data_IF_028776633136
#
_entry.id   IF_028776633136
#
_cell.length_a   1.000
_cell.length_b   1.000
_cell.length_c   1.000
_cell.angle_alpha   90.00
_cell.angle_beta   90.00
_cell.angle_gamma   90.00
#
_symmetry.space_group_name_H-M   'P 1'
#
loop_
_entity.id
_entity.type
_entity.pdbx_description
1 polymer ?
#
# COMPACT_ATOMS: atom_id res chain seq x y z
N UNK A 1 -2.18 -28.44 -3.42
CA UNK A 1 -3.61 -28.20 -3.35
C UNK A 1 -3.35 -26.89 -2.70
N UNK A 2 -3.89 -26.25 -3.16
CA UNK A 2 -4.53 -24.97 -2.61
C UNK A 2 -5.79 -24.91 -1.64
N UNK A 3 -5.89 -24.73 -0.96
CA UNK A 3 -7.38 -24.30 0.20
C UNK A 3 -8.03 -23.17 0.43
N UNK A 4 -8.86 -22.89 -0.11
CA UNK A 4 -9.22 -21.40 -0.16
C UNK A 4 -10.11 -21.16 1.31
N UNK A 5 -9.59 -20.96 2.55
CA UNK A 5 -10.58 -20.29 3.69
C UNK A 5 -11.27 -18.87 3.60
N UNK A 6 -12.46 -19.05 4.04
CA UNK A 6 -12.93 -17.94 4.07
C UNK A 6 -12.88 -16.92 5.50
N UNK A 7 -11.48 -16.74 5.75
CA UNK A 7 -10.94 -16.54 7.08
C UNK A 7 -10.24 -15.48 7.01
N UNK A 8 -10.35 -14.26 7.07
CA UNK A 8 -9.28 -13.22 7.56
C UNK A 8 -8.10 -13.69 8.60
N UNK A 9 -6.50 -13.83 7.91
CA UNK A 9 -5.42 -13.54 8.67
C UNK A 9 -5.31 -12.61 9.94
N UNK A 10 -5.25 -12.71 10.89
CA UNK A 10 -4.53 -11.59 12.03
C UNK A 10 -3.68 -10.73 11.37
N UNK A 11 -3.77 -9.79 12.20
CA UNK A 11 -2.41 -8.56 11.73
C UNK A 11 -1.54 -8.26 13.06
N UNK A 12 -1.96 -9.15 13.93
CA UNK A 12 -0.87 -9.22 15.42
C UNK A 12 0.08 -9.86 15.19
N UNK A 13 1.39 -9.98 15.91
CA UNK A 13 2.62 -10.76 15.93
C UNK A 13 2.26 -12.21 16.57
N UNK A 14 2.66 -13.12 16.54
CA UNK A 14 2.34 -14.45 16.90
C UNK A 14 0.89 -14.57 16.43
N UNK A 15 0.43 -15.24 14.94
CA UNK A 15 -0.72 -15.56 14.92
C UNK A 15 -0.72 -17.32 14.96
N UNK A 16 -1.84 -17.64 14.64
CA UNK A 16 -1.96 -19.18 14.53
C UNK A 16 -2.88 -19.65 14.10
N UNK A 17 -2.60 -20.58 12.98
CA UNK A 17 -3.93 -21.04 12.42
C UNK A 17 -3.78 -22.50 12.49
N UNK A 18 -4.58 -23.55 13.02
CA UNK A 18 -4.68 -24.74 12.86
C UNK A 18 -6.02 -25.09 11.92
N UNK A 19 -5.04 -26.45 11.56
CA UNK A 19 -6.27 -27.69 10.71
C UNK A 19 -6.80 -28.56 11.60
N UNK A 20 -7.94 -28.62 11.85
CA UNK A 20 -9.00 -29.90 12.25
C UNK A 20 -9.69 -30.66 11.83
N UNK A 21 -10.19 -32.03 12.43
CA UNK A 21 -10.49 -32.67 11.56
C UNK A 21 -11.46 -33.03 12.55
N UNK A 22 -12.99 -32.36 12.83
CA UNK A 22 -13.79 -32.65 14.54
C UNK A 22 -13.29 -32.26 15.23
N UNK A 23 -12.56 -33.03 16.38
CA UNK A 23 -11.93 -32.22 17.80
C UNK A 23 -10.49 -32.29 17.53
N UNK A 24 -9.74 -33.10 16.35
CA UNK A 24 -8.64 -33.42 16.57
C UNK A 24 -7.99 -32.32 15.47
N UNK A 25 -6.90 -31.87 16.45
CA UNK A 25 -6.09 -31.23 15.71
C UNK A 25 -5.04 -31.94 14.94
N UNK A 26 -5.32 -32.02 12.87
CA UNK A 26 -3.86 -32.62 12.24
C UNK A 26 -2.59 -31.54 11.87
N UNK A 27 -2.93 -30.29 12.21
CA UNK A 27 -1.70 -29.36 11.64
C UNK A 27 -2.06 -27.51 12.62
N UNK A 28 -0.68 -27.56 13.07
CA UNK A 28 -0.96 -25.75 13.70
C UNK A 28 0.31 -25.26 13.61
N UNK A 29 0.23 -24.01 13.05
CA UNK A 29 1.03 -23.51 12.58
C UNK A 29 0.98 -22.07 13.40
N UNK A 30 2.30 -21.36 13.99
CA UNK A 30 2.46 -20.08 14.44
C UNK A 30 2.87 -18.95 12.90
N UNK A 31 2.34 -18.18 12.92
CA UNK A 31 3.12 -17.32 12.27
C UNK A 31 3.40 -15.63 12.21
N UNK A 32 3.91 -14.99 11.63
CA UNK A 32 4.08 -13.20 12.28
C UNK A 32 3.14 -12.43 11.44
N UNK A 33 3.02 -11.34 11.64
CA UNK A 33 2.23 -10.30 11.14
C UNK A 33 3.01 -10.66 9.60
N UNK A 34 2.15 -10.41 8.68
CA UNK A 34 2.55 -10.28 7.33
C UNK A 34 1.86 -9.38 6.71
N UNK A 35 3.04 -8.51 5.44
CA UNK A 35 2.57 -7.37 4.95
C UNK A 35 1.81 -7.76 3.62
N UNK A 36 0.96 -7.41 2.80
CA UNK A 36 0.31 -7.72 1.46
C UNK A 36 1.31 -7.76 0.92
N UNK A 37 0.56 -9.11 -0.03
CA UNK A 37 1.75 -9.70 -0.59
C UNK A 37 2.89 -10.51 -0.23
N UNK A 38 2.88 -11.03 1.03
CA UNK A 38 4.21 -12.08 1.65
C UNK A 38 2.68 -13.18 2.08
N UNK A 39 4.26 -14.09 2.28
CA UNK A 39 4.00 -15.93 1.96
C UNK A 39 4.39 -15.62 3.40
N UNK A 40 3.73 -16.79 4.14
CA UNK A 40 4.93 -17.48 5.49
C UNK A 40 4.70 -19.15 5.23
N UNK A 41 5.73 -19.95 5.12
CA UNK A 41 5.47 -21.04 5.14
C UNK A 41 6.93 -21.39 4.98
N UNK A 42 6.40 -23.13 4.56
CA UNK A 42 7.97 -23.84 4.62
C UNK A 42 8.77 -23.53 3.42
N UNK A 43 10.30 -23.36 3.71
CA UNK A 43 11.03 -23.20 2.85
C UNK A 43 11.27 -24.46 2.09
N UNK A 44 10.98 -24.55 0.89
CA UNK A 44 11.55 -25.58 0.29
C UNK A 44 10.97 -26.66 0.09
N UNK A 45 11.33 -28.24 -0.34
CA UNK A 45 10.35 -29.20 -0.13
C UNK A 45 11.07 -30.23 1.04
N UNK A 46 10.26 -30.98 1.39
CA UNK A 46 11.11 -31.93 2.48
C UNK A 46 11.60 -31.67 3.61
N UNK A 47 11.49 -29.90 4.31
CA UNK A 47 12.12 -29.71 5.54
C UNK A 47 10.74 -29.00 6.71
N UNK A 48 11.16 -28.67 7.65
CA UNK A 48 10.02 -28.49 8.53
C UNK A 48 10.78 -26.22 8.63
N UNK A 49 11.71 -26.52 8.36
CA UNK A 49 12.15 -24.64 8.13
C UNK A 49 11.03 -23.84 7.78
N UNK A 50 10.58 -22.72 8.31
CA UNK A 50 9.70 -21.95 8.09
C UNK A 50 10.23 -20.35 7.90
N UNK A 51 9.44 -19.66 7.02
CA UNK A 51 10.27 -18.54 6.58
C UNK A 51 9.38 -17.57 5.95
N UNK A 52 9.41 -16.25 5.38
CA UNK A 52 8.86 -15.63 4.41
C UNK A 52 9.21 -15.97 3.44
N UNK A 53 8.55 -15.72 2.59
CA UNK A 53 8.79 -16.21 1.01
C UNK A 53 8.06 -15.39 0.27
N UNK A 54 8.52 -15.23 -1.18
CA UNK A 54 7.38 -14.91 -1.97
C UNK A 54 6.15 -15.77 -2.65
N UNK A 55 4.90 -14.96 -2.58
CA UNK A 55 4.11 -16.36 -3.06
C UNK A 55 4.35 -17.19 -4.15
N UNK A 56 3.78 -18.47 -4.23
CA UNK A 56 4.09 -19.12 -4.92
C UNK A 56 3.10 -19.91 -5.35
N UNK A 57 2.03 -19.44 -5.34
CA UNK A 57 0.42 -20.31 -5.68
C UNK A 57 0.44 -21.11 -6.55
N UNK A 58 0.36 -22.72 -6.38
CA UNK A 58 0.50 -23.53 -7.26
C UNK A 58 2.02 -23.94 -7.63
N UNK A 59 2.74 -23.36 -7.42
CA UNK A 59 4.37 -23.57 -7.29
C UNK A 59 5.10 -24.21 -6.21
N UNK A 60 5.96 -24.81 -6.17
CA UNK A 60 6.76 -25.24 -5.24
C UNK A 60 7.08 -23.69 -4.71
N UNK A 61 7.44 -24.16 -2.93
CA UNK A 61 7.92 -23.16 -2.32
C UNK A 61 9.53 -22.83 -2.82
N UNK A 62 9.57 -21.55 -2.26
CA UNK A 62 11.06 -21.15 -2.71
C UNK A 62 12.27 -22.19 -1.76
N UNK A 63 13.32 -21.99 -2.22
CA UNK A 63 14.62 -22.99 -1.87
C UNK A 63 15.31 -22.31 -0.49
N UNK A 64 15.31 -21.03 -0.53
CA UNK A 64 15.20 -19.98 0.34
C UNK A 64 14.53 -19.10 1.27
N UNK A 65 14.37 -19.26 2.34
CA UNK A 65 13.48 -17.88 2.77
C UNK A 65 14.49 -16.67 2.74
N UNK A 66 13.49 -15.59 2.59
CA UNK A 66 13.75 -14.34 2.07
C UNK A 66 14.13 -13.84 3.59
N UNK A 67 15.24 -13.14 3.62
CA UNK A 67 16.17 -12.35 4.44
C UNK A 67 15.18 -11.10 4.56
N UNK A 68 15.32 -10.55 5.68
CA UNK A 68 14.74 -9.37 5.93
C UNK A 68 15.83 -8.15 5.27
N UNK A 69 16.89 -8.04 4.99
CA UNK A 69 17.73 -7.39 4.12
C UNK A 69 17.09 -7.50 2.58
N UNK A 70 16.81 -8.29 2.23
CA UNK A 70 16.54 -9.01 0.81
C UNK A 70 14.92 -8.29 0.38
N UNK A 71 14.46 -7.59 1.08
CA UNK A 71 13.21 -7.18 1.38
C UNK A 71 13.26 -5.49 0.63
N UNK A 72 12.43 -4.99 0.13
CA UNK A 72 12.17 -3.56 0.35
C UNK A 72 11.95 -2.81 1.07
N UNK A 73 13.13 -1.92 2.10
CA UNK A 73 12.80 -1.58 3.23
C UNK A 73 13.04 -0.15 3.08
N UNK A 74 12.45 1.19 4.05
CA UNK A 74 12.15 2.24 4.35
C UNK A 74 12.75 2.44 5.68
N UNK A 75 13.86 3.39 5.50
CA UNK A 75 14.24 3.43 6.84
C UNK A 75 13.48 4.39 7.90
N UNK A 76 12.15 4.49 7.64
CA UNK A 76 11.48 5.83 8.33
C UNK A 76 9.94 5.29 7.85
N UNK A 77 9.48 4.61 9.10
CA UNK A 77 7.82 4.35 8.80
C UNK A 77 6.90 5.41 8.69
N UNK A 78 6.09 4.86 7.40
CA UNK A 78 5.19 5.97 7.65
C UNK A 78 4.40 6.64 9.00
N UNK A 79 3.72 7.92 8.94
CA UNK A 79 3.34 8.35 10.13
C UNK A 79 3.69 10.00 10.15
N UNK A 80 3.68 10.90 11.26
CA UNK A 80 3.35 12.12 11.51
C UNK A 80 4.95 12.51 12.14
N UNK A 81 5.48 13.77 11.56
CA UNK A 81 7.21 13.95 11.79
C UNK A 81 6.79 15.22 12.13
N UNK A 82 7.70 15.98 12.82
CA UNK A 82 7.83 17.77 13.23
C UNK A 82 8.47 18.03 12.64
N UNK A 83 9.80 17.30 12.06
CA UNK A 83 10.58 18.05 11.12
C UNK A 83 10.68 17.20 9.90
N UNK A 84 11.77 17.59 8.85
CA UNK A 84 12.12 17.22 7.64
C UNK A 84 12.88 15.72 8.16
N UNK A 85 12.36 14.89 7.47
CA UNK A 85 12.85 13.32 7.25
C UNK A 85 13.69 13.04 5.89
N UNK A 86 14.87 12.70 6.32
CA UNK A 86 15.62 11.67 5.21
C UNK A 86 15.39 10.12 5.06
N UNK A 87 14.63 10.02 3.82
CA UNK A 87 14.38 8.46 3.70
C UNK A 87 15.38 8.17 3.15
N UNK A 88 15.88 6.73 3.55
CA UNK A 88 16.36 5.46 2.79
C UNK A 88 15.82 4.69 2.07
N UNK A 89 15.82 3.79 0.93
CA UNK A 89 15.09 2.74 0.46
C UNK A 89 16.33 1.91 -0.01
N UNK A 90 16.13 0.33 0.79
CA UNK A 90 17.18 -0.71 0.53
C UNK A 90 16.28 -1.91 0.39
N UNK A 91 17.06 -2.46 -0.58
CA UNK A 91 16.66 -3.93 -1.16
C UNK A 91 17.80 -5.09 -1.40
N UNK A 92 17.86 -5.96 -1.89
CA UNK A 92 18.94 -7.08 -2.05
C UNK A 92 19.52 -6.53 -3.04
N UNK A 93 21.15 -6.84 -3.20
CA UNK A 93 21.88 -6.59 -4.53
C UNK A 93 21.40 -6.89 -5.44
N UNK A 94 21.92 -6.33 -7.00
CA UNK A 94 21.00 -6.28 -7.91
C UNK A 94 19.90 -6.09 -8.21
N UNK A 95 19.36 -4.98 -7.56
CA UNK A 95 17.50 -5.06 -7.96
C UNK A 95 17.71 -3.52 -7.91
N UNK A 96 16.64 -3.10 -8.55
CA UNK A 96 16.60 -1.38 -9.07
C UNK A 96 15.35 -0.90 -8.32
N UNK A 97 15.05 0.06 -7.71
CA UNK A 97 13.86 0.72 -6.94
C UNK A 97 13.72 1.91 -7.45
N UNK A 98 12.50 1.94 -8.29
CA UNK A 98 12.01 2.80 -8.97
C UNK A 98 10.82 3.57 -7.96
N UNK A 99 10.61 4.99 -7.71
CA UNK A 99 9.44 5.76 -7.07
C UNK A 99 8.59 6.87 -7.21
N UNK A 100 7.88 7.24 -6.38
CA UNK A 100 7.26 8.30 -6.49
C UNK A 100 7.03 9.00 -5.46
N UNK A 101 6.34 10.21 -5.09
CA UNK A 101 6.46 11.13 -4.23
C UNK A 101 4.84 11.68 -3.87
N UNK A 102 4.13 10.99 -4.64
CA UNK A 102 2.65 12.30 -5.09
C UNK A 102 2.09 10.71 -4.75
N UNK A 103 2.13 9.82 -4.36
CA UNK A 103 1.14 8.22 -4.82
C UNK A 103 0.79 7.68 -6.01
N UNK A 104 1.25 8.15 -6.82
CA UNK A 104 1.09 7.45 -8.71
C UNK A 104 1.87 6.32 -8.13
N UNK A 105 1.30 5.22 -9.05
CA UNK A 105 1.63 3.95 -9.18
C UNK A 105 3.06 3.97 -9.66
N UNK A 106 3.84 3.99 -9.17
CA UNK A 106 5.45 3.70 -9.80
C UNK A 106 5.53 2.62 -10.68
N UNK A 107 6.53 2.69 -11.78
CA UNK A 107 6.97 1.79 -12.85
C UNK A 107 8.31 2.01 -13.03
N UNK A 108 8.95 1.65 -14.09
CA UNK A 108 10.15 1.32 -14.20
C UNK A 108 10.80 3.01 -15.43
N UNK A 109 9.64 3.78 -15.42
CA UNK A 109 9.80 5.04 -15.99
C UNK A 109 9.84 6.18 -14.99
N UNK A 110 9.59 5.72 -13.90
CA UNK A 110 9.67 6.36 -12.66
C UNK A 110 10.46 6.98 -12.55
N UNK A 111 11.18 8.22 -11.15
CA UNK A 111 12.29 8.04 -10.96
C UNK A 111 13.48 7.00 -9.89
N UNK A 112 14.34 6.51 -10.47
CA UNK A 112 15.26 5.51 -9.82
C UNK A 112 15.81 5.88 -9.07
N UNK A 113 15.53 5.24 -7.74
CA UNK A 113 16.44 5.87 -6.19
C UNK A 113 17.89 5.28 -6.09
N UNK A 114 19.10 6.48 -6.30
CA UNK A 114 20.23 6.09 -5.88
C UNK A 114 20.63 7.25 -5.25
N UNK A 115 19.75 8.08 -4.22
CA UNK A 115 20.14 8.80 -2.97
C UNK A 115 19.27 9.11 -2.15
N UNK A 116 19.59 9.16 -0.89
CA UNK A 116 18.46 9.52 0.26
C UNK A 116 16.88 10.99 -0.17
N UNK A 117 15.88 10.26 -0.28
CA UNK A 117 14.97 11.09 -0.18
C UNK A 117 14.38 12.35 0.91
N UNK A 118 14.65 13.38 0.56
CA UNK A 118 14.34 14.27 1.44
C UNK A 118 12.88 14.59 1.31
N UNK A 119 12.04 14.34 2.33
CA UNK A 119 10.47 14.59 2.83
C UNK A 119 10.61 15.80 3.84
N UNK A 120 9.85 16.66 3.47
CA UNK A 120 10.02 17.74 3.92
C UNK A 120 8.03 18.39 4.05
N UNK A 121 7.64 19.41 4.67
CA UNK A 121 6.00 19.64 4.77
C UNK A 121 5.92 20.23 3.37
N UNK A 122 5.07 19.79 2.98
CA UNK A 122 4.55 20.28 1.79
C UNK A 122 2.96 21.49 1.63
N UNK A 123 2.04 21.59 3.02
CA UNK A 123 1.32 22.37 3.02
C UNK A 123 1.24 23.42 2.57
N UNK A 124 0.62 23.60 1.83
CA UNK A 124 0.38 25.19 0.80
C UNK A 124 0.85 24.82 -0.43
N UNK A 125 1.31 23.40 -1.10
CA UNK A 125 1.77 23.65 -2.47
C UNK A 125 0.97 22.75 -3.31
N UNK A 126 0.89 23.05 -4.68
CA UNK A 126 -0.42 22.87 -5.59
C UNK A 126 -0.40 21.46 -5.61
N UNK A 127 -1.66 21.21 -5.71
CA UNK A 127 -2.17 20.24 -5.20
C UNK A 127 -3.55 19.81 -6.87
N UNK A 128 -3.56 19.14 -7.60
CA UNK A 128 -4.37 18.81 -8.86
C UNK A 128 -5.37 17.88 -9.26
N UNK A 129 -5.96 17.35 -8.01
CA UNK A 129 -7.30 17.04 -7.25
C UNK A 129 -8.33 18.12 -6.64
N UNK A 130 -7.87 19.00 -6.10
CA UNK A 130 -9.18 19.63 -5.32
C UNK A 130 -9.82 20.40 -6.60
N UNK A 131 -9.32 20.78 -7.54
CA UNK A 131 -9.77 21.44 -8.58
C UNK A 131 -11.03 20.40 -9.34
N UNK A 132 -11.28 19.58 -8.83
CA UNK A 132 -12.23 18.49 -9.25
C UNK A 132 -13.39 18.85 -8.44
N UNK A 133 -13.38 19.62 -7.42
CA UNK A 133 -14.94 20.06 -6.85
C UNK A 133 -15.74 20.70 -7.52
N UNK A 134 -16.87 19.90 -7.99
CA UNK A 134 -17.87 20.77 -8.45
C UNK A 134 -19.01 22.08 -8.31
N UNK A 135 -18.22 22.33 -6.95
CA UNK A 135 -19.20 23.34 -6.19
C UNK A 135 -18.55 25.14 -6.10
N UNK A 136 -17.60 25.04 -7.31
CA UNK A 136 -16.16 26.18 -6.80
C UNK A 136 -15.56 26.40 -5.68
N UNK A 137 -15.94 25.37 -5.05
CA UNK A 137 -14.87 26.05 -3.50
C UNK A 137 -13.41 25.54 -3.78
N UNK A 138 -12.43 26.25 -3.34
CA UNK A 138 -11.21 26.13 -3.78
C UNK A 138 -10.53 26.32 -2.49
N UNK A 139 -9.84 25.40 -1.61
CA UNK A 139 -9.85 25.51 -0.28
C UNK A 139 -8.14 25.91 -0.25
N UNK A 140 -7.63 26.82 0.29
CA UNK A 140 -6.47 27.50 0.48
C UNK A 140 -5.80 26.67 1.77
N UNK A 141 -4.16 26.73 1.57
CA UNK A 141 -3.33 26.44 3.07
C UNK A 141 -3.75 24.57 3.43
N UNK A 142 -4.13 24.10 2.83
CA UNK A 142 -4.26 22.74 3.06
C UNK A 142 -2.87 22.02 3.69
N UNK A 143 -2.86 21.42 4.50
CA UNK A 143 -2.12 20.46 5.17
C UNK A 143 -1.71 18.82 3.80
N UNK A 144 -0.86 18.94 3.52
CA UNK A 144 -0.54 18.39 2.58
C UNK A 144 0.63 17.23 3.32
N UNK A 145 0.02 15.69 2.70
CA UNK A 145 1.09 14.49 3.09
C UNK A 145 2.04 14.80 2.06
N UNK A 146 3.10 13.48 2.20
CA UNK A 146 4.07 13.15 0.75
C UNK A 146 3.84 11.24 1.25
N UNK A 147 3.19 10.79 -0.40
CA UNK A 147 2.64 9.61 -0.20
C UNK A 147 4.21 8.99 -1.43
N UNK A 148 5.01 7.96 -0.56
CA UNK A 148 5.85 7.53 -1.03
C UNK A 148 5.34 6.20 -1.83
N UNK A 149 5.62 6.07 -2.90
CA UNK A 149 5.20 4.76 -3.21
C UNK A 149 6.44 3.80 -4.09
N UNK A 150 7.16 2.90 -3.82
CA UNK A 150 8.12 2.20 -4.48
C UNK A 150 7.94 1.23 -4.80
N UNK A 151 8.44 0.64 -5.99
CA UNK A 151 9.06 -1.03 -6.53
C UNK A 151 10.29 -1.25 -6.81
N UNK A 152 10.62 -2.43 -5.91
CA UNK A 152 11.63 -2.91 -6.34
C UNK A 152 11.76 -4.12 -7.96
N UNK A 153 12.70 -3.97 -8.74
CA UNK A 153 12.22 -4.42 -9.90
C UNK A 153 13.83 -4.99 -10.23
N UNK A 154 13.90 -6.23 -10.74
CA UNK A 154 15.06 -7.35 -10.74
C UNK A 154 15.35 -6.90 -12.36
N UNK A 155 16.62 -7.37 -12.58
CA UNK A 155 17.71 -7.09 -13.59
C UNK A 155 16.60 -7.64 -15.03
N UNK A 156 15.78 -8.31 -14.91
CA UNK A 156 14.69 -9.15 -16.56
C UNK A 156 13.46 -8.00 -16.57
N UNK A 157 13.80 -7.30 -15.05
CA UNK A 157 12.28 -5.91 -15.47
C UNK A 157 10.98 -6.64 -14.47
N UNK A 158 11.16 -7.73 -13.97
CA UNK A 158 9.89 -8.29 -13.14
C UNK A 158 9.95 -7.44 -11.46
N UNK A 159 8.44 -6.88 -11.48
CA UNK A 159 8.49 -6.47 -10.37
C UNK A 159 8.53 -7.27 -9.10
N UNK A 160 8.86 -7.44 -7.99
CA UNK A 160 9.46 -7.98 -6.72
C UNK A 160 8.63 -8.06 -5.87
N UNK A 161 8.61 -6.56 -5.20
CA UNK A 161 8.21 -6.34 -4.45
C UNK A 161 7.23 -4.58 -4.63
N UNK A 162 6.35 -4.09 -3.84
CA UNK A 162 5.59 -2.99 -3.72
C UNK A 162 5.76 -2.14 -2.14
N UNK A 163 5.88 -1.37 -1.91
CA UNK A 163 5.99 -0.54 -0.77
C UNK A 163 5.09 0.79 -0.91
N UNK A 164 4.33 1.29 0.23
CA UNK A 164 3.57 2.79 0.51
C UNK A 164 3.58 2.75 1.53
N UNK A 165 3.84 4.09 1.91
CA UNK A 165 4.50 4.78 3.30
C UNK A 165 3.86 6.15 3.05
N UNK A 166 2.90 6.52 3.76
CA UNK A 166 2.62 8.33 4.11
C UNK A 166 3.07 9.03 5.39
N UNK A 167 3.62 9.90 4.49
CA UNK A 167 4.57 11.07 5.42
C UNK A 167 3.79 12.41 5.57
N UNK A 168 3.52 12.73 6.89
CA UNK A 168 2.92 13.93 7.68
C UNK A 168 3.87 14.56 8.31
N UNK A 169 4.51 15.65 7.69
CA UNK A 169 5.76 16.72 8.27
C UNK A 169 4.82 18.11 8.71
N UNK A 170 5.11 18.35 9.62
CA UNK A 170 4.81 19.62 10.65
C UNK A 170 3.16 20.14 10.96
N UNK A 171 2.67 18.58 10.49
CA UNK A 171 0.96 18.69 10.30
C UNK A 171 0.83 18.99 11.84
N UNK A 172 0.95 17.80 12.64
CA UNK A 172 0.90 17.35 14.23
C UNK A 172 1.03 19.01 15.01
N UNK A 173 1.68 19.95 14.17
CA UNK A 173 2.27 21.09 15.37
C UNK A 173 1.28 21.79 15.42
N UNK A 174 -0.19 21.94 14.50
CA UNK A 174 -1.41 22.86 14.32
C UNK A 174 -2.45 22.18 13.57
N UNK A 175 -2.62 21.08 13.67
CA UNK A 175 -3.97 20.49 13.41
C UNK A 175 -4.74 20.04 14.81
N UNK A 176 -6.07 19.98 14.58
CA UNK A 176 -6.95 19.25 15.60
C UNK A 176 -7.04 17.61 15.15
N UNK A 177 -5.91 17.25 13.94
CA UNK A 177 -6.17 15.85 13.90
C UNK A 177 -5.12 15.30 14.78
N UNK A 178 -4.68 15.71 15.68
CA UNK A 178 -3.47 15.16 16.54
C UNK A 178 -4.13 14.40 17.49
N UNK A 179 -5.49 14.64 17.73
CA UNK A 179 -6.24 13.72 18.86
C UNK A 179 -7.20 12.83 18.08
N UNK A 180 -6.71 12.50 16.75
CA UNK A 180 -8.19 11.85 15.41
C UNK A 180 -7.46 10.71 15.04
N UNK A 181 -7.87 9.30 15.23
CA UNK A 181 -7.46 8.96 13.99
C UNK A 181 -6.93 8.75 12.47
N UNK A 182 -5.84 8.74 11.92
CA UNK A 182 -5.62 9.08 11.43
C UNK A 182 -6.06 7.59 9.61
N UNK A 183 -6.24 7.62 8.69
CA UNK A 183 -6.62 6.41 7.56
C UNK A 183 -5.67 6.96 6.68
N UNK A 184 -4.36 6.50 6.19
CA UNK A 184 -4.32 7.56 4.90
C UNK A 184 -4.59 6.08 3.75
N UNK A 185 -5.36 6.84 2.74
CA UNK A 185 -5.59 5.56 1.38
C UNK A 185 -4.87 6.22 0.25
N UNK A 186 -4.09 4.89 0.26
CA UNK A 186 -3.36 5.36 -1.26
C UNK A 186 -3.67 4.58 -2.68
N UNK A 187 -4.49 5.11 -3.64
CA UNK A 187 -5.15 4.18 -4.57
C UNK A 187 -4.63 5.21 -5.68
N UNK A 188 -4.77 4.78 -7.48
CA UNK A 188 -4.36 5.46 -8.39
C UNK A 188 -5.86 6.60 -8.26
N UNK A 189 -4.79 7.50 -9.27
CA UNK A 189 -6.07 8.76 -8.74
C UNK A 189 -7.33 8.64 -9.61
N UNK A 190 -7.40 7.78 -10.90
CA UNK A 190 -8.52 7.69 -11.69
C UNK A 190 -9.23 6.56 -10.95
N UNK A 191 -9.13 5.84 -10.16
CA UNK A 191 -10.06 5.50 -9.36
C UNK A 191 -10.85 5.91 -8.26
N UNK A 192 -10.62 7.20 -7.79
CA UNK A 192 -11.01 8.16 -7.46
C UNK A 192 -11.76 9.29 -8.02
N UNK A 193 -11.07 9.53 -9.26
CA UNK A 193 -11.44 10.77 -10.29
C UNK A 193 -12.14 10.46 -11.43
N UNK A 194 -11.43 9.61 -12.19
CA UNK A 194 -11.81 9.57 -13.54
C UNK A 194 -13.30 9.35 -13.22
N UNK A 195 -13.98 10.47 -14.61
CA UNK A 195 -15.60 10.23 -15.39
C UNK A 195 -16.36 8.72 -14.86
N UNK A 196 -15.49 7.97 -15.75
CA UNK A 196 -16.42 6.15 -16.08
C UNK A 196 -15.95 5.53 -14.38
N UNK A 197 -14.64 5.52 -13.78
CA UNK A 197 -14.89 4.83 -13.21
C UNK A 197 -14.32 5.44 -11.26
N UNK A 198 -14.46 6.77 -11.37
CA UNK A 198 -14.13 6.94 -10.05
C UNK A 198 -14.90 7.16 -9.34
N UNK A 199 -14.65 7.22 -7.73
CA UNK A 199 -16.03 6.82 -6.92
C UNK A 199 -16.56 8.30 -6.22
N UNK A 200 -15.46 9.22 -6.77
CA UNK A 200 -15.62 10.46 -6.34
C UNK A 200 -15.82 11.23 -6.87
N UNK A 201 -16.11 11.48 -7.68
CA UNK A 201 -16.91 12.21 -8.89
C UNK A 201 -18.00 11.73 -9.35
N UNK A 202 -18.99 12.90 -9.52
CA UNK A 202 -20.65 12.17 -10.73
C UNK A 202 -19.90 11.76 -11.98
N UNK A 203 -20.26 10.68 -12.35
CA UNK A 203 -19.90 9.90 -13.73
C UNK A 203 -21.66 9.25 -14.70
N UNK A 204 -21.30 8.83 -15.36
CA UNK A 204 -22.36 8.29 -15.78
C UNK A 204 -23.66 7.05 -15.17
N UNK A 205 -22.77 6.45 -14.00
CA UNK A 205 -24.21 5.89 -13.38
C UNK A 205 -24.79 7.18 -12.65
N UNK A 206 -24.82 8.37 -12.23
CA UNK A 206 -25.76 10.18 -11.46
C UNK A 206 -25.93 10.27 -13.04
N UNK A 207 -25.60 9.97 -13.93
CA UNK A 207 -26.56 10.96 -14.91
C UNK A 207 -27.34 9.96 -15.49
N UNK A 208 -27.62 8.70 -15.90
CA UNK A 208 -28.34 7.97 -16.09
C UNK A 208 -29.69 8.01 -14.95
N UNK A 209 -29.37 7.95 -13.86
CA UNK A 209 -30.22 8.44 -12.61
C UNK A 209 -30.92 9.26 -12.46
N UNK A 210 -30.67 10.89 -12.68
CA UNK A 210 -30.95 11.68 -12.97
C UNK A 210 -32.06 11.60 -14.47
N UNK A 211 -31.26 11.12 -15.53
CA UNK A 211 -32.66 10.72 -16.85
C UNK A 211 -33.52 10.08 -16.57
N UNK A 212 -33.02 8.82 -15.10
CA UNK A 212 -34.49 8.32 -15.31
C UNK A 212 -35.73 8.71 -14.49
N UNK A 213 -35.06 10.12 -13.47
CA UNK A 213 -35.54 10.63 -12.16
C UNK A 213 -35.40 9.93 -11.16
N UNK A 214 -34.42 9.38 -11.27
CA UNK A 214 -33.96 8.92 -9.35
C UNK A 214 -32.67 9.78 -8.83
N UNK A 215 -33.06 9.71 -7.53
CA UNK A 215 -31.88 10.64 -6.98
C UNK A 215 -30.71 10.37 -7.46
N UNK A 216 -29.90 10.61 -7.72
CA UNK A 216 -28.25 10.77 -8.22
C UNK A 216 -27.17 10.55 -6.86
N UNK A 217 -27.79 11.20 -6.04
CA UNK A 217 -26.99 11.35 -4.41
C UNK A 217 -26.00 10.28 -4.27
N UNK A 218 -26.67 8.72 -4.64
CA UNK A 218 -25.81 7.76 -3.85
C UNK A 218 -25.05 6.51 -5.23
N UNK A 219 -25.23 7.26 -6.84
CA UNK A 219 -24.66 6.45 -7.13
C UNK A 219 -23.51 6.82 -8.05
N UNK A 220 -22.31 5.81 -7.43
CA UNK A 220 -21.07 5.34 -7.69
C UNK A 220 -20.75 4.69 -9.13
N UNK A 221 -19.47 5.28 -9.52
CA UNK A 221 -18.99 4.06 -10.69
C UNK A 221 -18.21 3.23 -10.15
N UNK A 222 -18.70 2.10 -10.50
CA UNK A 222 -17.95 0.72 -10.27
C UNK A 222 -18.90 -0.49 -11.44
#
# INVERSE_FOLDING_TARGET
VVLEAGVKLGQEENNVISLVNGEEKLFTMTFPKLAVQESYGRIGTGNDEMGYQTPTRGENNAQEALKTEDRLTFSVPGGFYTDTITLTMTDKPGVDIYYTTDGSTPTTASEKYTAPVKIANRSGSGYVYADIVNNGYKPSGIEMGTVVRAIAVDAQGNILEEKTESYFIGIANNSDLVDLPVISLSTDAANLFDYFQGIYVQGPNYEDALASGQDGLFQANY
#
